data_IF_976929469124
#
_entry.id   IF_976929469124
#
_cell.length_a   1.000
_cell.length_b   1.000
_cell.length_c   1.000
_cell.angle_alpha   90.00
_cell.angle_beta   90.00
_cell.angle_gamma   90.00
#
_symmetry.space_group_name_H-M   'P 1'
#
loop_
_entity.id
_entity.type
_entity.pdbx_description
1 polymer ?
#
# COMPACT_ATOMS: atom_id res chain seq x y z
N UNK A 1 -23.43 10.50 22.60
CA UNK A 1 -24.32 11.95 22.81
C UNK A 1 -25.52 11.39 24.04
N UNK A 2 -26.08 12.26 24.86
CA UNK A 2 -26.91 11.46 26.31
C UNK A 2 -28.34 12.34 25.93
N UNK A 3 -29.13 12.08 26.68
CA UNK A 3 -30.46 13.01 26.69
C UNK A 3 -30.02 13.98 27.89
N UNK A 4 -30.33 15.28 28.09
CA UNK A 4 -29.99 16.43 28.45
C UNK A 4 -30.73 16.31 30.07
N UNK A 5 -31.20 15.49 30.35
CA UNK A 5 -31.98 14.61 31.56
C UNK A 5 -32.08 13.45 31.94
N UNK A 6 -31.76 12.85 33.08
CA UNK A 6 -32.58 11.82 33.42
C UNK A 6 -33.92 11.43 33.76
N UNK A 7 -34.40 12.32 33.31
CA UNK A 7 -36.22 12.22 33.80
C UNK A 7 -36.79 12.50 32.44
N UNK A 8 -37.96 11.89 32.33
CA UNK A 8 -38.84 11.75 30.76
C UNK A 8 -39.34 13.06 30.67
N UNK A 9 -39.53 13.60 29.73
CA UNK A 9 -39.81 14.99 29.60
C UNK A 9 -41.16 15.09 29.67
N UNK A 10 -42.31 14.17 29.03
CA UNK A 10 -43.32 13.88 29.41
C UNK A 10 -44.40 13.84 30.64
N UNK A 11 -43.50 12.70 31.70
CA UNK A 11 -44.06 12.50 32.62
C UNK A 11 -43.19 12.46 34.12
N UNK A 12 -41.50 12.92 33.85
CA UNK A 12 -40.86 13.12 35.17
C UNK A 12 -40.49 11.62 35.43
N UNK A 13 -40.71 10.72 35.14
CA UNK A 13 -40.29 9.54 35.85
C UNK A 13 -38.81 9.22 35.09
N UNK A 14 -37.88 8.57 36.10
CA UNK A 14 -36.26 8.14 35.96
C UNK A 14 -36.45 6.99 34.60
N UNK A 15 -35.77 7.98 33.59
CA UNK A 15 -35.32 7.16 32.16
C UNK A 15 -34.65 6.04 32.73
N UNK A 16 -35.16 4.56 31.52
CA UNK A 16 -33.74 3.27 31.68
C UNK A 16 -33.57 3.60 30.04
N UNK A 17 -32.43 3.16 30.21
CA UNK A 17 -31.44 2.12 29.23
C UNK A 17 -32.32 1.15 28.26
N UNK A 18 -32.63 1.31 27.13
CA UNK A 18 -32.97 -0.16 26.51
C UNK A 18 -32.43 -0.59 25.22
N UNK A 19 -31.47 0.35 24.94
CA UNK A 19 -30.36 -0.12 23.47
C UNK A 19 -29.55 1.05 23.21
N UNK A 20 -28.73 1.13 22.53
CA UNK A 20 -28.03 2.03 21.86
C UNK A 20 -28.34 2.09 20.45
N UNK A 21 -28.52 3.27 20.22
CA UNK A 21 -28.33 3.62 18.52
C UNK A 21 -27.29 4.47 17.95
N UNK A 22 -26.69 3.17 17.01
CA UNK A 22 -25.29 2.66 16.14
C UNK A 22 -25.55 4.04 14.80
N UNK A 23 -24.96 5.45 14.43
CA UNK A 23 -24.61 5.67 13.86
C UNK A 23 -23.56 6.03 13.27
N UNK A 24 -22.99 5.50 11.91
CA UNK A 24 -22.40 5.02 11.74
C UNK A 24 -21.80 6.44 10.68
N UNK A 25 -20.73 6.75 10.49
CA UNK A 25 -20.20 8.23 9.49
C UNK A 25 -18.95 7.64 8.88
N UNK A 26 -19.21 7.92 7.68
CA UNK A 26 -17.90 7.28 6.59
C UNK A 26 -17.08 8.97 6.56
N UNK A 27 -15.97 8.75 6.78
CA UNK A 27 -15.22 10.24 5.98
C UNK A 27 -14.31 9.77 5.24
N UNK A 28 -13.45 10.82 4.53
CA UNK A 28 -12.45 10.19 3.55
C UNK A 28 -11.06 10.87 3.93
N UNK A 29 -10.09 10.26 3.96
CA UNK A 29 -8.49 11.26 3.87
C UNK A 29 -8.01 10.61 2.87
N UNK A 30 -7.04 11.33 1.96
CA UNK A 30 -6.83 10.94 0.85
C UNK A 30 -5.09 10.28 1.82
N UNK A 31 -4.61 9.38 0.18
CA UNK A 31 -3.34 9.17 0.71
C UNK A 31 -2.30 10.03 0.72
N UNK A 32 -0.97 9.50 1.79
CA UNK A 32 0.01 10.13 2.17
C UNK A 32 0.99 9.75 2.11
N UNK A 33 1.73 10.86 1.13
CA UNK A 33 3.55 9.86 1.26
C UNK A 33 4.29 10.30 2.06
N UNK A 34 5.24 9.57 2.50
CA UNK A 34 6.18 9.58 3.65
C UNK A 34 7.58 9.27 3.10
N UNK A 35 8.46 10.43 3.41
CA UNK A 35 9.96 9.87 2.81
C UNK A 35 10.23 9.42 4.19
N UNK A 36 11.02 8.32 4.19
CA UNK A 36 11.84 7.42 5.37
C UNK A 36 13.51 7.95 4.85
N UNK A 37 14.01 8.65 5.49
CA UNK A 37 15.38 8.85 5.62
C UNK A 37 16.41 8.33 5.94
N UNK A 38 17.46 7.22 5.56
CA UNK A 38 17.91 6.24 6.21
C UNK A 38 19.78 6.66 5.92
N UNK A 39 20.12 7.42 7.18
CA UNK A 39 21.12 7.79 6.77
C UNK A 39 22.13 6.70 7.78
N UNK A 40 23.19 6.47 7.06
CA UNK A 40 24.29 5.83 7.47
C UNK A 40 25.49 6.16 6.45
N UNK A 41 26.46 6.44 7.83
CA UNK A 41 27.51 7.19 8.19
C UNK A 41 28.69 6.06 7.72
N UNK A 42 29.58 6.20 6.94
CA UNK A 42 30.87 5.43 6.52
C UNK A 42 32.14 6.30 7.15
N UNK A 43 33.12 5.00 8.05
CA UNK A 43 33.90 5.53 8.33
C UNK A 43 35.42 4.62 7.96
N UNK A 44 36.17 5.43 7.92
CA UNK A 44 37.60 5.13 6.94
C UNK A 44 38.58 4.06 8.38
N UNK A 45 39.00 3.31 8.51
CA UNK A 45 40.21 2.79 8.64
C UNK A 45 41.81 3.31 8.18
N UNK A 46 42.16 3.65 9.28
CA UNK A 46 43.62 5.03 8.58
C UNK A 46 44.60 3.47 8.38
N UNK A 47 44.72 2.65 8.90
CA UNK A 47 45.56 1.88 8.69
C UNK A 47 45.62 0.32 7.59
N UNK A 48 44.22 0.42 7.22
CA UNK A 48 43.99 -0.26 6.08
C UNK A 48 43.59 0.22 4.91
N UNK A 49 43.02 1.74 5.25
CA UNK A 49 42.33 2.57 3.85
C UNK A 49 41.14 2.05 4.06
N UNK A 50 40.19 0.74 4.85
CA UNK A 50 38.99 0.42 4.31
C UNK A 50 37.71 0.95 4.62
N UNK A 51 36.89 1.75 3.97
CA UNK A 51 35.77 2.35 4.02
C UNK A 51 34.75 1.42 4.40
N UNK A 52 34.23 1.67 5.48
CA UNK A 52 32.80 0.87 6.27
C UNK A 52 31.59 1.55 6.36
N UNK A 53 30.45 0.82 6.68
CA UNK A 53 29.04 1.25 6.51
C UNK A 53 28.01 -0.02 6.82
N UNK A 54 27.47 0.52 8.11
CA UNK A 54 25.81 -0.45 8.71
C UNK A 54 25.17 -0.87 7.48
N UNK A 55 25.05 -2.51 6.81
CA UNK A 55 24.36 -2.36 5.99
C UNK A 55 22.39 -1.85 6.23
N UNK A 56 22.51 -1.99 4.36
CA UNK A 56 21.07 -1.20 4.45
C UNK A 56 19.84 -2.54 4.81
N UNK A 57 18.97 -2.47 4.85
CA UNK A 57 17.71 -3.81 4.89
C UNK A 57 17.65 -3.95 2.97
N UNK A 58 17.41 -5.38 2.55
CA UNK A 58 16.98 -5.95 1.26
C UNK A 58 15.43 -4.73 0.69
N UNK A 59 15.74 -4.10 -0.29
CA UNK A 59 14.45 -3.65 -0.99
C UNK A 59 14.43 -4.18 -1.82
N UNK A 60 13.40 -3.76 -2.54
CA UNK A 60 12.30 -4.47 -3.60
C UNK A 60 13.11 -4.21 -4.69
N UNK A 61 13.31 -2.93 -5.11
CA UNK A 61 14.06 -1.92 -6.03
C UNK A 61 15.33 -1.67 -5.32
N UNK A 62 15.97 -2.14 -5.54
CA UNK A 62 17.96 -1.98 -5.30
C UNK A 62 18.17 -0.31 -5.71
N UNK A 63 18.47 0.51 -4.54
CA UNK A 63 19.17 1.29 -4.56
C UNK A 63 17.40 3.01 -5.19
N UNK A 64 16.48 2.11 -5.06
CA UNK A 64 15.09 2.28 -5.68
C UNK A 64 14.20 3.67 -5.01
N UNK A 65 13.85 5.09 -4.79
CA UNK A 65 13.30 5.52 -4.21
C UNK A 65 11.84 4.79 -3.31
N UNK A 66 11.46 3.69 -3.99
CA UNK A 66 10.05 3.24 -3.55
C UNK A 66 10.35 2.19 -2.14
N UNK A 67 10.04 2.18 -0.88
CA UNK A 67 9.33 1.57 0.13
C UNK A 67 8.44 0.66 -0.30
N UNK A 68 8.00 -0.55 0.46
CA UNK A 68 7.18 -1.63 -0.93
C UNK A 68 5.71 -1.41 0.02
N UNK A 69 5.36 -0.53 0.13
CA UNK A 69 4.22 -0.14 0.22
C UNK A 69 3.81 1.03 -0.47
N UNK A 70 4.84 1.63 -1.32
CA UNK A 70 4.57 2.08 -2.45
C UNK A 70 4.76 1.57 -3.85
N UNK A 71 5.39 0.46 -3.94
CA UNK A 71 5.59 -0.59 -5.10
C UNK A 71 4.03 -1.08 -4.63
N UNK A 72 3.68 -1.71 -4.04
CA UNK A 72 2.00 -2.34 -3.07
C UNK A 72 1.09 -1.51 -3.98
N UNK A 73 1.09 -0.09 -3.61
CA UNK A 73 0.07 1.11 -4.15
C UNK A 73 -0.18 0.56 -5.82
N UNK A 74 1.50 1.11 -6.47
CA UNK A 74 1.43 0.72 -7.98
C UNK A 74 0.94 -0.17 -8.59
N UNK A 75 1.83 -1.46 -8.29
CA UNK A 75 0.56 -2.55 -8.47
C UNK A 75 -0.76 -3.57 -8.18
N UNK A 76 -1.28 -2.64 -7.17
CA UNK A 76 -3.04 -3.10 -6.70
C UNK A 76 -3.63 -1.93 -7.70
N UNK A 77 -3.22 -0.57 -7.70
CA UNK A 77 -3.65 0.41 -9.05
C UNK A 77 -3.76 -0.17 -9.66
N UNK A 78 -2.57 -0.60 -10.28
CA UNK A 78 -2.54 -1.05 -12.17
C UNK A 78 -3.17 -2.45 -12.15
N UNK A 79 -3.05 -3.17 -11.66
CA UNK A 79 -3.74 -4.78 -12.04
C UNK A 79 -4.91 -5.21 -11.51
N UNK A 80 -5.44 -4.32 -9.86
CA UNK A 80 -6.89 -4.49 -9.57
C UNK A 80 -7.72 -3.29 -9.93
N UNK A 81 -6.91 -2.32 -9.72
CA UNK A 81 -8.32 -1.15 -10.33
C UNK A 81 -8.25 -1.00 -11.40
N UNK A 82 -7.27 -1.61 -12.32
CA UNK A 82 -7.00 -0.93 -13.74
C UNK A 82 -6.79 0.17 -14.39
N UNK A 83 -6.19 1.03 -13.22
CA UNK A 83 -5.29 2.60 -13.50
C UNK A 83 -3.97 2.23 -14.35
N UNK A 84 -4.42 3.06 -15.37
CA UNK A 84 -2.91 3.11 -16.37
C UNK A 84 -1.68 4.13 -15.36
N UNK A 85 -0.38 4.08 -15.94
CA UNK A 85 0.24 4.36 -14.61
C UNK A 85 0.62 5.76 -15.17
N UNK A 86 -0.02 6.30 -16.41
CA UNK A 86 -0.13 7.77 -16.49
C UNK A 86 -1.06 8.70 -15.52
N UNK A 87 -2.46 8.10 -15.31
CA UNK A 87 -3.34 8.27 -14.09
C UNK A 87 -2.97 8.07 -12.90
N UNK A 88 -1.46 7.10 -12.49
CA UNK A 88 -1.67 6.85 -11.49
C UNK A 88 -0.45 8.15 -11.04
N UNK A 89 0.41 8.64 -12.12
CA UNK A 89 1.22 9.65 -11.90
C UNK A 89 0.73 10.86 -11.83
N UNK A 90 -0.43 11.09 -12.13
CA UNK A 90 -1.13 12.35 -12.26
C UNK A 90 -1.67 12.17 -10.67
N UNK A 91 -2.28 11.47 -10.18
CA UNK A 91 -2.69 10.99 -8.93
C UNK A 91 -2.08 11.63 -7.61
N UNK A 92 -0.66 10.97 -7.92
CA UNK A 92 0.62 11.28 -7.52
C UNK A 92 0.59 12.65 -7.51
N UNK A 93 0.84 13.38 -8.70
CA UNK A 93 1.70 14.50 -8.55
C UNK A 93 0.41 15.45 -7.72
N UNK A 94 -0.98 15.32 -7.86
CA UNK A 94 -2.02 15.80 -6.75
C UNK A 94 -1.16 16.22 -5.62
N UNK A 95 -0.51 15.24 -5.09
CA UNK A 95 -0.29 14.90 -3.67
C UNK A 95 0.93 15.64 -3.82
N UNK A 96 2.09 16.63 -4.14
CA UNK A 96 2.68 17.12 -4.59
C UNK A 96 4.26 15.86 -5.01
N UNK A 97 3.73 14.57 -5.39
CA UNK A 97 4.59 13.61 -6.01
C UNK A 97 5.04 13.46 -7.05
N UNK A 98 5.76 13.78 -7.75
CA UNK A 98 6.44 13.93 -9.01
C UNK A 98 7.08 12.58 -9.73
N UNK A 99 6.21 11.96 -10.25
CA UNK A 99 7.03 10.50 -10.84
C UNK A 99 6.40 10.28 -12.04
N UNK A 100 7.31 9.88 -12.98
CA UNK A 100 7.86 9.46 -14.33
C UNK A 100 6.90 8.03 -14.65
N UNK A 101 6.86 8.59 -15.64
CA UNK A 101 5.90 7.11 -16.16
C UNK A 101 6.76 5.57 -16.51
N UNK A 102 8.28 6.09 -17.06
CA UNK A 102 8.65 5.28 -17.21
C UNK A 102 9.71 4.91 -15.87
N UNK A 103 9.53 5.72 -14.52
CA UNK A 103 10.12 5.20 -13.10
C UNK A 103 8.91 3.93 -12.42
N UNK A 104 7.77 4.55 -13.08
CA UNK A 104 6.75 3.63 -11.96
C UNK A 104 6.90 2.18 -13.28
N UNK A 105 7.11 2.51 -14.06
CA UNK A 105 6.99 1.07 -14.88
C UNK A 105 7.81 0.35 -14.64
N UNK A 106 9.13 0.86 -14.37
CA UNK A 106 10.99 -0.43 -14.19
C UNK A 106 10.18 -0.67 -13.10
N UNK A 107 9.87 0.17 -11.35
CA UNK A 107 8.95 -0.35 -10.44
C UNK A 107 8.24 -1.76 -10.55
N UNK A 108 7.15 -1.55 -11.80
CA UNK A 108 5.86 -2.59 -11.88
C UNK A 108 7.07 -3.90 -12.48
N UNK A 109 8.09 -3.27 -13.32
CA UNK A 109 8.78 -4.43 -13.84
C UNK A 109 9.54 -5.57 -13.19
N UNK A 110 10.29 -5.02 -11.86
CA UNK A 110 11.06 -4.96 -11.05
C UNK A 110 10.22 -6.41 -10.23
N UNK A 111 8.88 -5.76 -9.97
CA UNK A 111 8.22 -6.09 -9.04
C UNK A 111 7.81 -7.45 -9.84
N UNK A 112 7.49 -7.73 -10.52
CA UNK A 112 6.91 -8.59 -11.67
C UNK A 112 7.98 -9.92 -11.41
N UNK A 113 9.45 -9.25 -11.65
CA UNK A 113 10.46 -10.74 -11.16
C UNK A 113 10.37 -11.17 -10.27
N UNK A 114 9.90 -10.30 -9.17
CA UNK A 114 10.26 -11.11 -7.73
C UNK A 114 8.86 -11.17 -7.52
N UNK A 115 7.62 -11.77 -8.25
CA UNK A 115 6.70 -12.51 -8.00
C UNK A 115 6.52 -13.53 -8.79
N UNK A 116 7.54 -13.63 -9.76
CA UNK A 116 7.31 -14.97 -10.55
C UNK A 116 7.37 -16.13 -10.37
N UNK A 117 8.50 -16.90 -9.03
CA UNK A 117 8.00 -17.70 -8.21
C UNK A 117 7.09 -18.13 -7.59
N UNK A 118 6.04 -17.10 -7.91
CA UNK A 118 4.90 -16.90 -6.93
C UNK A 118 3.86 -17.26 -8.23
N UNK A 119 4.28 -16.72 -8.89
CA UNK A 119 3.11 -16.74 -10.54
C UNK A 119 3.70 -18.39 -10.95
N UNK A 120 4.59 -19.22 -10.95
CA UNK A 120 4.94 -20.28 -11.33
C UNK A 120 4.28 -21.60 -10.29
N UNK A 121 4.86 -21.51 -9.10
CA UNK A 121 3.98 -22.10 -7.97
C UNK A 121 2.01 -22.21 -8.46
N UNK A 122 1.84 -21.13 -8.79
CA UNK A 122 0.33 -20.93 -9.05
C UNK A 122 0.21 -22.01 -10.58
N UNK A 123 1.34 -21.22 -11.39
CA UNK A 123 0.51 -22.20 -12.68
C UNK A 123 0.56 -23.98 -12.03
N UNK A 124 2.17 -24.44 -11.68
CA UNK A 124 2.39 -25.96 -11.24
C UNK A 124 0.46 -25.95 -10.59
N UNK A 125 0.44 -25.61 -9.57
CA UNK A 125 -0.65 -25.90 -8.85
C UNK A 125 -2.02 -26.07 -9.32
N UNK A 126 -2.19 -25.00 -10.35
CA UNK A 126 -3.49 -25.27 -11.53
C UNK A 126 -3.19 -26.10 -12.16
N UNK A 127 -2.26 -26.59 -12.80
CA UNK A 127 -2.08 -27.40 -13.60
C UNK A 127 -2.26 -29.20 -13.36
N UNK A 128 -2.06 -29.06 -11.58
CA UNK A 128 -1.81 -30.27 -11.44
C UNK A 128 -3.52 -30.95 -10.68
N UNK A 129 -5.11 -29.79 -11.43
CA UNK A 129 -6.07 -30.35 -10.96
C UNK A 129 -6.64 -30.29 -12.14
N UNK A 130 -7.61 -31.46 -12.11
CA UNK A 130 -8.36 -32.74 -13.09
C UNK A 130 -9.17 -31.38 -14.07
N UNK A 131 -9.40 -30.71 -13.56
CA UNK A 131 -10.39 -29.35 -14.46
C UNK A 131 -9.75 -28.04 -14.12
N UNK A 132 -9.91 -27.48 -15.21
CA UNK A 132 -9.16 -25.96 -15.11
C UNK A 132 -10.76 -24.62 -15.53
N UNK A 133 -10.77 -23.74 -15.24
CA UNK A 133 -11.83 -23.13 -15.79
C UNK A 133 -11.12 -21.78 -16.34
N UNK A 134 -11.01 -21.31 -17.37
CA UNK A 134 -10.61 -20.31 -17.54
C UNK A 134 -11.75 -19.21 -18.48
N UNK A 135 -11.50 -18.05 -18.12
CA UNK A 135 -12.35 -17.10 -18.35
C UNK A 135 -11.53 -16.02 -19.84
N UNK A 136 -11.94 -15.95 -20.85
CA UNK A 136 -11.54 -15.43 -22.04
C UNK A 136 -12.32 -13.96 -22.17
N UNK A 137 -11.74 -13.14 -21.14
CA UNK A 137 -11.93 -11.83 -21.01
C UNK A 137 -11.40 -10.88 -22.36
N UNK A 138 -11.68 -10.20 -23.37
CA UNK A 138 -11.24 -9.77 -24.43
C UNK A 138 -10.15 -8.29 -23.87
N UNK A 139 -9.21 -7.93 -24.40
CA UNK A 139 -8.24 -7.06 -23.57
C UNK A 139 -8.79 -5.41 -24.01
#
# INVERSE_FOLDING_TARGET
IGPDSCACPDCGQPLRHIRDEISERLDYIPAQFVVKRYVRPQYGCEGCQRVVSGRLPAQIIPKGIPEPGLVAQVLVSKFCDRQPLYHQQQVFARAGVELPVSTLAGWVGTACVWLMPLAELLRTELLSRPVLHADETPL
#
